data_IF_259365841992
#
_entry.id   IF_259365841992
#
_cell.length_a   1.000
_cell.length_b   1.000
_cell.length_c   1.000
_cell.angle_alpha   90.00
_cell.angle_beta   90.00
_cell.angle_gamma   90.00
#
_symmetry.space_group_name_H-M   'P 1'
#
loop_
_entity.id
_entity.type
_entity.pdbx_description
1 polymer ?
#
# COMPACT_ATOMS: atom_id res chain seq x y z
N UNK A 1 4.59 -14.01 -22.35
CA UNK A 1 3.77 -12.75 -22.47
C UNK A 1 5.29 -11.67 -23.23
N UNK A 2 4.55 -10.86 -23.59
CA UNK A 2 4.96 -9.65 -24.55
C UNK A 2 4.88 -8.13 -24.15
N UNK A 3 5.60 -7.19 -23.54
CA UNK A 3 5.19 -5.98 -23.11
C UNK A 3 5.72 -5.14 -24.69
N UNK A 4 4.86 -4.10 -24.78
CA UNK A 4 5.04 -3.17 -26.43
C UNK A 4 5.19 -1.79 -25.55
N UNK A 5 6.15 -0.97 -24.89
CA UNK A 5 6.10 0.73 -25.15
C UNK A 5 5.95 1.05 -26.24
N UNK A 6 4.94 2.17 -26.00
CA UNK A 6 4.52 2.90 -26.74
C UNK A 6 4.28 4.25 -26.46
N UNK A 7 4.16 4.93 -27.63
CA UNK A 7 4.08 6.91 -27.59
C UNK A 7 2.48 6.92 -26.87
N UNK A 8 2.23 7.59 -26.10
CA UNK A 8 0.86 8.16 -25.76
C UNK A 8 -0.17 8.42 -26.44
N UNK A 9 0.45 9.29 -27.56
CA UNK A 9 -0.26 9.92 -28.86
C UNK A 9 -0.09 8.44 -30.08
N UNK A 10 -0.07 7.74 -30.18
CA UNK A 10 0.82 6.96 -30.93
C UNK A 10 -0.63 6.61 -31.66
N UNK A 11 -1.07 6.49 -33.31
CA UNK A 11 -2.15 6.22 -33.92
C UNK A 11 -3.03 4.79 -33.83
N UNK A 12 -3.99 5.17 -33.14
CA UNK A 12 -5.09 4.01 -33.09
C UNK A 12 -5.55 3.89 -30.99
N UNK A 13 -4.45 4.70 -30.41
CA UNK A 13 -4.30 4.78 -28.69
C UNK A 13 -5.11 5.40 -28.68
N UNK A 14 -6.28 5.12 -27.67
CA UNK A 14 -6.72 6.11 -26.70
C UNK A 14 -6.76 6.09 -25.26
N UNK A 15 -6.28 6.92 -24.59
CA UNK A 15 -6.28 7.24 -22.96
C UNK A 15 -7.48 7.71 -23.01
N UNK A 16 -8.58 6.68 -22.21
CA UNK A 16 -9.92 7.83 -22.01
C UNK A 16 -9.85 7.68 -20.12
N UNK A 17 -9.97 8.92 -20.15
CA UNK A 17 -10.23 9.71 -18.62
C UNK A 17 -11.72 9.07 -17.98
N UNK A 18 -11.62 7.98 -17.44
CA UNK A 18 -12.70 7.34 -17.10
C UNK A 18 -12.44 6.65 -15.69
N UNK A 19 -11.57 7.25 -14.85
CA UNK A 19 -11.09 6.88 -13.27
C UNK A 19 -12.38 7.34 -12.29
N UNK A 20 -13.03 6.55 -11.87
CA UNK A 20 -14.03 6.91 -10.85
C UNK A 20 -14.41 6.23 -9.41
N UNK A 21 -12.66 6.39 -9.15
CA UNK A 21 -12.22 5.67 -7.89
C UNK A 21 -13.00 6.34 -6.47
N UNK A 22 -13.46 5.71 -5.22
CA UNK A 22 -13.79 7.15 -4.54
C UNK A 22 -12.39 7.37 -3.73
N UNK A 23 -10.99 6.87 -3.82
CA UNK A 23 -10.04 7.36 -3.48
C UNK A 23 -8.96 6.78 -4.93
N UNK A 24 -7.89 7.56 -4.35
CA UNK A 24 -6.95 7.74 -5.33
C UNK A 24 -7.16 8.50 -6.28
N UNK A 25 -7.75 9.40 -6.25
CA UNK A 25 -8.72 9.69 -7.60
C UNK A 25 -7.49 10.69 -8.62
N UNK A 26 -6.61 10.70 -8.35
CA UNK A 26 -5.85 11.52 -9.36
C UNK A 26 -4.52 10.36 -10.11
N UNK A 27 -4.61 8.86 -9.80
CA UNK A 27 -3.91 8.24 -10.32
C UNK A 27 -3.96 7.93 -12.03
N UNK A 28 -4.92 8.37 -12.24
CA UNK A 28 -5.59 7.87 -14.10
C UNK A 28 -5.27 6.86 -14.05
N UNK A 29 -6.20 5.65 -13.22
CA UNK A 29 -6.35 4.14 -13.35
C UNK A 29 -7.53 4.26 -14.35
N UNK A 30 -7.74 4.82 -15.29
CA UNK A 30 -9.31 4.83 -16.28
C UNK A 30 -8.77 3.86 -17.60
N UNK A 31 -9.65 3.64 -18.76
CA UNK A 31 -9.08 3.08 -19.35
C UNK A 31 -7.97 3.28 -20.54
N UNK A 32 -8.30 2.60 -21.42
CA UNK A 32 -7.24 2.64 -22.43
C UNK A 32 -7.96 1.63 -23.72
N UNK A 33 -7.95 2.26 -24.69
CA UNK A 33 -8.89 1.88 -26.20
C UNK A 33 -7.53 1.44 -26.59
N UNK A 34 -7.29 0.61 -27.62
CA UNK A 34 -6.15 -0.03 -28.54
C UNK A 34 -6.62 -0.47 -29.65
N UNK A 35 -6.54 -0.04 -30.71
CA UNK A 35 -7.49 0.29 -32.02
C UNK A 35 -6.13 0.21 -33.37
N UNK A 36 -6.10 -0.92 -33.34
CA UNK A 36 -4.76 -1.22 -34.71
C UNK A 36 -3.70 -0.39 -34.68
N UNK A 37 -2.99 -0.34 -32.92
CA UNK A 37 -1.94 0.26 -32.88
C UNK A 37 -0.78 -0.85 -33.42
N UNK A 38 0.47 0.14 -34.58
CA UNK A 38 0.96 -0.48 -34.54
C UNK A 38 2.25 -0.24 -33.91
N UNK A 39 3.41 -0.94 -33.41
CA UNK A 39 4.58 -0.89 -32.40
C UNK A 39 5.42 -1.67 -33.21
N UNK A 40 6.76 -0.98 -33.16
CA UNK A 40 8.43 -1.59 -33.89
C UNK A 40 8.42 -2.55 -33.03
N UNK A 41 8.86 -3.32 -33.78
CA UNK A 41 9.39 -4.66 -33.11
C UNK A 41 10.70 -4.57 -31.81
N UNK A 42 11.83 -3.02 -32.31
CA UNK A 42 12.69 -3.08 -31.07
C UNK A 42 11.85 -2.92 -29.90
N UNK A 43 10.25 -2.05 -30.04
CA UNK A 43 9.62 -1.13 -28.70
C UNK A 43 9.22 -2.38 -27.97
N UNK A 44 9.14 -3.83 -28.74
CA UNK A 44 8.63 -4.92 -27.98
C UNK A 44 9.67 -5.90 -26.87
N UNK A 45 9.27 -5.64 -25.54
CA UNK A 45 10.24 -6.56 -24.48
C UNK A 45 9.65 -7.86 -24.42
N UNK A 46 10.67 -9.18 -24.60
CA UNK A 46 9.97 -10.34 -23.82
C UNK A 46 9.87 -10.23 -22.40
N UNK A 47 8.73 -10.08 -22.01
CA UNK A 47 8.26 -9.70 -20.35
C UNK A 47 8.73 -11.42 -19.84
N UNK A 48 8.32 -12.35 -20.59
CA UNK A 48 8.56 -13.72 -19.77
C UNK A 48 10.02 -13.66 -19.42
N UNK A 49 11.07 -13.47 -20.28
CA UNK A 49 12.16 -13.58 -19.51
C UNK A 49 12.31 -12.57 -18.20
N UNK A 50 11.62 -11.49 -17.62
CA UNK A 50 12.00 -11.49 -16.25
C UNK A 50 11.29 -12.44 -15.62
N UNK A 51 10.55 -13.34 -15.65
CA UNK A 51 9.79 -14.21 -15.02
C UNK A 51 10.46 -16.09 -14.79
N UNK A 52 11.02 -16.07 -16.10
CA UNK A 52 12.33 -17.49 -16.38
C UNK A 52 13.66 -17.67 -15.41
N UNK A 53 13.94 -16.25 -15.15
CA UNK A 53 14.86 -16.40 -14.27
C UNK A 53 14.65 -15.80 -12.69
N UNK A 54 14.79 -15.86 -11.61
CA UNK A 54 15.09 -14.99 -10.55
C UNK A 54 14.81 -14.12 -10.11
N UNK A 55 13.76 -12.87 -10.91
CA UNK A 55 14.46 -11.74 -10.90
C UNK A 55 13.81 -11.41 -9.52
N UNK A 56 14.05 -10.03 -8.94
CA UNK A 56 13.70 -8.72 -8.15
C UNK A 56 11.94 -8.22 -8.35
N UNK A 57 11.38 -8.41 -9.47
CA UNK A 57 10.68 -7.62 -9.91
C UNK A 57 8.94 -7.74 -8.89
N UNK A 58 8.97 -8.94 -8.57
CA UNK A 58 7.50 -9.20 -7.75
C UNK A 58 8.09 -8.84 -6.40
N UNK A 59 8.89 -8.48 -5.53
CA UNK A 59 9.16 -7.78 -4.44
C UNK A 59 9.74 -6.25 -4.75
N UNK A 60 9.82 -6.09 -6.24
CA UNK A 60 9.91 -4.30 -6.11
C UNK A 60 8.64 -3.80 -6.60
N UNK A 61 7.72 -4.59 -7.41
CA UNK A 61 6.23 -4.06 -7.11
C UNK A 61 5.56 -4.09 -6.06
N UNK A 62 5.42 -4.92 -4.77
CA UNK A 62 4.78 -4.95 -4.08
C UNK A 62 6.02 -4.22 -2.92
N UNK A 63 7.04 -3.88 -3.10
CA UNK A 63 7.35 -3.13 -1.82
C UNK A 63 6.89 -1.73 -2.18
N UNK A 64 6.75 -1.25 -3.49
CA UNK A 64 6.33 0.03 -3.71
C UNK A 64 4.56 0.30 -2.86
N UNK A 65 3.90 -0.71 -3.05
CA UNK A 65 2.68 -1.01 -2.15
C UNK A 65 2.51 -0.62 -0.98
N UNK A 66 3.66 -1.54 -0.16
CA UNK A 66 3.62 -1.26 1.04
C UNK A 66 3.96 -0.09 1.63
N UNK A 67 4.82 0.85 0.80
CA UNK A 67 5.59 2.14 0.77
C UNK A 67 4.56 3.25 0.99
N UNK A 68 3.60 3.01 -0.33
CA UNK A 68 2.54 3.70 -0.22
C UNK A 68 1.53 3.66 1.22
N UNK A 69 1.00 2.38 1.17
CA UNK A 69 0.07 2.64 1.90
C UNK A 69 0.49 2.85 3.45
N UNK A 70 1.95 2.27 3.50
CA UNK A 70 3.24 3.07 5.26
C UNK A 70 2.86 4.31 5.29
N UNK A 71 2.72 5.32 3.96
CA UNK A 71 2.68 6.73 3.54
C UNK A 71 0.98 7.39 3.91
N UNK A 72 0.06 6.14 3.61
CA UNK A 72 -1.24 6.77 4.05
C UNK A 72 -1.32 6.94 5.44
N UNK A 73 -0.79 5.40 6.29
CA UNK A 73 -0.72 5.57 7.75
C UNK A 73 -0.46 6.78 8.56
N UNK A 74 0.66 6.97 7.95
CA UNK A 74 1.63 7.99 8.43
C UNK A 74 1.22 9.51 8.73
N UNK A 75 0.35 9.46 7.26
CA UNK A 75 -0.12 11.29 7.12
C UNK A 75 -1.86 10.75 8.27
N UNK A 76 -2.51 9.43 8.28
CA UNK A 76 -3.32 9.40 8.80
C UNK A 76 -3.29 9.56 10.32
N UNK A 77 -2.03 9.27 10.90
CA UNK A 77 -1.60 9.46 12.48
C UNK A 77 -1.16 10.54 12.42
N UNK A 78 -0.33 11.44 11.89
CA UNK A 78 -0.26 12.97 12.22
C UNK A 78 -1.56 13.74 12.30
N UNK A 79 -2.37 13.77 11.68
CA UNK A 79 -3.46 13.98 11.36
C UNK A 79 -4.19 13.78 12.86
N UNK A 80 -4.45 12.47 13.22
CA UNK A 80 -4.79 12.24 13.84
C UNK A 80 -4.39 12.79 15.59
N UNK A 81 -3.15 12.95 15.96
CA UNK A 81 -2.64 13.79 16.71
C UNK A 81 -3.30 15.36 17.09
N UNK A 82 -3.44 15.58 15.97
CA UNK A 82 -3.80 16.91 15.50
C UNK A 82 -5.13 17.26 16.05
N UNK A 83 -6.13 16.41 15.50
CA UNK A 83 -7.47 16.43 15.90
C UNK A 83 -7.81 16.13 17.04
N UNK A 84 -7.14 15.06 17.67
CA UNK A 84 -7.96 14.57 19.31
C UNK A 84 -7.22 15.36 19.98
N UNK A 85 -6.40 16.07 19.87
CA UNK A 85 -5.87 17.64 20.68
C UNK A 85 -7.32 18.01 20.80
N UNK A 86 -7.89 18.70 19.71
CA UNK A 86 -8.91 19.42 19.66
C UNK A 86 -10.43 18.68 19.79
N UNK A 87 -10.43 17.52 20.42
CA UNK A 87 -11.52 16.64 20.68
C UNK A 87 -12.27 17.18 21.67
N UNK A 88 -13.38 16.80 22.14
CA UNK A 88 -14.29 17.43 23.24
C UNK A 88 -13.92 15.92 24.58
N UNK A 89 -14.19 16.44 25.20
CA UNK A 89 -13.90 15.22 26.27
C UNK A 89 -15.71 14.55 26.59
N UNK A 90 -15.61 13.36 26.42
CA UNK A 90 -16.60 12.55 27.15
C UNK A 90 -17.33 13.36 28.27
N UNK A 91 -18.60 13.51 28.20
CA UNK A 91 -19.58 14.13 29.74
C UNK A 91 -19.60 13.47 30.65
N UNK A 92 -19.73 12.41 30.76
CA UNK A 92 -19.49 11.83 32.26
C UNK A 92 -17.81 11.90 32.59
N UNK A 93 -16.92 11.86 31.85
CA UNK A 93 -15.51 11.74 32.03
C UNK A 93 -14.62 12.76 33.38
N UNK A 94 -15.22 13.66 33.68
CA UNK A 94 -14.98 14.43 34.61
C UNK A 94 -13.74 15.55 33.69
N UNK A 95 -13.06 15.53 32.72
CA UNK A 95 -12.40 15.71 32.09
C UNK A 95 -12.39 17.25 31.51
N UNK A 96 -11.50 17.91 31.61
CA UNK A 96 -11.33 19.37 30.91
C UNK A 96 -10.61 19.27 29.42
N UNK A 97 -9.96 18.12 29.12
CA UNK A 97 -9.97 18.33 27.59
C UNK A 97 -9.90 17.04 26.86
N UNK A 98 -10.36 16.51 26.26
CA UNK A 98 -10.41 15.51 25.35
C UNK A 98 -9.26 14.49 25.25
N UNK A 99 -7.87 15.36 24.81
CA UNK A 99 -6.82 14.77 24.89
C UNK A 99 -6.04 14.01 26.43
N UNK A 100 -6.65 14.28 27.65
CA UNK A 100 -7.34 13.57 28.93
C UNK A 100 -7.47 12.05 28.51
N UNK A 101 -8.52 12.03 27.76
CA UNK A 101 -9.04 10.62 27.89
C UNK A 101 -8.14 9.62 28.01
N UNK A 102 -8.06 8.69 28.92
CA UNK A 102 -7.01 7.48 28.99
C UNK A 102 -6.94 6.46 28.18
N UNK A 103 -8.51 6.48 27.41
CA UNK A 103 -8.79 5.53 26.03
C UNK A 103 -8.22 6.14 24.74
N UNK A 104 -8.44 7.00 24.77
CA UNK A 104 -7.77 7.90 23.45
C UNK A 104 -6.53 7.73 23.63
N UNK A 105 -5.87 7.93 24.61
CA UNK A 105 -4.13 7.81 24.91
C UNK A 105 -3.75 6.00 24.35
N UNK A 106 -4.64 5.81 25.15
CA UNK A 106 -4.21 3.49 24.68
C UNK A 106 -4.26 3.70 23.29
N UNK A 107 -5.37 4.25 22.64
CA UNK A 107 -5.56 3.83 21.33
C UNK A 107 -4.42 4.51 20.29
N UNK A 108 -4.51 5.85 20.63
CA UNK A 108 -2.99 6.84 19.72
C UNK A 108 -1.57 5.92 20.12
N UNK A 109 -1.14 5.21 21.48
CA UNK A 109 -0.04 4.40 21.90
C UNK A 109 -0.31 3.27 20.86
N UNK A 110 -1.52 2.62 20.55
CA UNK A 110 -1.26 1.32 20.13
C UNK A 110 -1.34 1.55 18.25
N UNK A 111 -1.99 2.76 17.75
CA UNK A 111 -1.24 3.46 16.17
C UNK A 111 0.12 3.49 15.98
N UNK A 112 0.83 4.14 16.97
CA UNK A 112 1.87 4.58 17.30
C UNK A 112 3.24 3.13 16.99
N UNK A 113 2.41 2.24 18.15
CA UNK A 113 3.85 1.23 17.54
C UNK A 113 3.43 0.59 16.50
N UNK A 114 2.66 0.44 16.09
CA UNK A 114 1.97 -0.21 14.86
C UNK A 114 2.36 0.24 13.54
N UNK A 115 2.17 1.50 13.58
CA UNK A 115 3.38 2.45 12.36
C UNK A 115 4.79 2.00 12.38
N UNK A 116 4.98 2.54 13.69
CA UNK A 116 6.86 1.95 13.80
C UNK A 116 6.78 1.09 13.59
N UNK A 117 6.10 -0.69 13.69
CA UNK A 117 6.70 -1.74 13.49
C UNK A 117 6.68 -2.03 11.37
N UNK A 118 5.13 -1.37 11.06
CA UNK A 118 5.13 -1.11 9.81
C UNK A 118 6.32 -0.75 9.10
N UNK A 119 6.64 0.79 9.68
CA UNK A 119 8.23 1.19 8.86
C UNK A 119 9.11 0.45 9.22
N UNK A 120 9.46 -0.13 10.41
CA UNK A 120 10.58 -0.91 10.57
C UNK A 120 10.77 -2.39 9.53
N UNK A 121 9.67 -2.73 9.29
CA UNK A 121 9.30 -4.05 8.55
C UNK A 121 9.17 -3.00 7.17
N UNK A 122 9.07 -2.41 6.57
CA UNK A 122 9.49 -1.99 5.69
C UNK A 122 10.95 -1.59 5.26
N UNK A 123 11.43 -0.91 6.17
CA UNK A 123 12.91 -0.87 5.98
C UNK A 123 13.51 -2.22 5.32
N UNK A 124 13.45 -3.14 6.49
CA UNK A 124 14.00 -4.68 6.73
C UNK A 124 13.59 -5.38 4.88
N UNK A 125 12.50 -5.10 4.35
CA UNK A 125 11.53 -5.33 2.99
C UNK A 125 12.59 -4.63 2.23
N UNK A 126 12.84 -3.49 2.31
CA UNK A 126 13.66 -2.47 1.01
C UNK A 126 15.06 -3.46 1.07
N UNK A 127 16.13 -3.27 2.25
CA UNK A 127 17.35 -4.37 1.99
C UNK A 127 17.37 -5.11 1.65
N UNK A 128 16.34 -6.31 2.22
CA UNK A 128 16.53 -8.12 1.29
C UNK A 128 16.05 -7.49 -0.05
N UNK A 129 15.37 -6.58 -0.80
CA UNK A 129 14.95 -5.98 -1.95
C UNK A 129 16.13 -5.86 -2.45
N UNK A 130 17.16 -4.89 -1.84
CA UNK A 130 18.62 -4.41 -2.40
C UNK A 130 19.23 -5.45 -2.83
N UNK A 131 19.66 -6.42 -1.71
CA UNK A 131 20.35 -7.97 -2.00
C UNK A 131 19.90 -8.62 -2.63
N UNK A 132 18.59 -9.06 -3.58
CA UNK A 132 18.35 -9.55 -4.45
C UNK A 132 18.03 -8.82 -5.84
N UNK A 133 18.40 -7.60 -5.54
CA UNK A 133 18.86 -6.68 -7.12
C UNK A 133 20.41 -7.10 -7.23
N UNK A 134 20.90 -6.43 -6.14
CA UNK A 134 22.12 -6.81 -6.53
C UNK A 134 23.01 -8.06 -6.82
N UNK A 135 22.34 -9.45 -6.41
CA UNK A 135 22.96 -10.77 -6.43
C UNK A 135 21.76 -11.73 -6.62
N UNK A 136 20.98 -11.66 -7.88
CA UNK A 136 19.96 -12.57 -7.94
C UNK A 136 20.08 -13.96 -7.47
N UNK A 137 19.49 -14.35 -7.16
CA UNK A 137 19.38 -15.90 -6.80
C UNK A 137 18.22 -16.00 -6.41
N UNK A 138 17.31 -17.75 -6.57
CA UNK A 138 16.20 -18.60 -6.51
C UNK A 138 15.68 -18.06 -4.90
N UNK A 139 17.02 -17.93 -3.75
CA UNK A 139 16.22 -17.97 -2.25
C UNK A 139 16.39 -16.67 -2.07
N UNK A 140 17.16 -15.77 -2.35
CA UNK A 140 17.09 -14.18 -2.16
C UNK A 140 16.18 -13.50 -2.63
N UNK A 141 15.59 -14.17 -3.73
CA UNK A 141 13.85 -13.62 -4.38
C UNK A 141 13.13 -13.91 -3.59
N UNK A 142 13.38 -15.56 -2.90
CA UNK A 142 12.29 -15.63 -2.56
C UNK A 142 12.48 -15.07 -0.97
N UNK A 143 13.22 -14.86 -0.33
CA UNK A 143 13.31 -14.39 0.97
C UNK A 143 12.76 -12.95 0.76
N UNK A 144 13.34 -12.12 -0.18
CA UNK A 144 12.50 -10.47 -0.62
C UNK A 144 11.18 -10.66 -0.61
N UNK A 145 10.72 -11.36 -1.32
CA UNK A 145 9.11 -12.12 -1.54
C UNK A 145 8.06 -11.94 -0.37
N UNK A 146 8.77 -12.66 0.70
CA UNK A 146 8.51 -13.07 1.66
C UNK A 146 8.22 -11.51 3.03
N UNK A 147 9.35 -11.48 3.08
CA UNK A 147 9.62 -10.20 3.91
C UNK A 147 8.62 -9.30 3.06
N UNK A 148 8.25 -8.60 2.13
CA UNK A 148 7.75 -7.67 1.41
C UNK A 148 6.41 -8.22 1.78
N UNK A 149 5.62 -9.72 1.72
CA UNK A 149 4.58 -10.15 1.55
C UNK A 149 4.23 -9.51 3.07
N UNK A 150 5.07 -9.64 3.88
CA UNK A 150 4.97 -9.41 5.71
C UNK A 150 4.30 -8.15 5.33
N UNK A 151 5.45 -6.84 5.24
CA UNK A 151 5.41 -5.60 5.38
C UNK A 151 4.23 -5.27 4.54
N UNK A 152 3.89 -5.71 3.48
CA UNK A 152 2.44 -5.52 2.71
C UNK A 152 0.97 -5.89 3.71
N UNK A 153 1.18 -7.01 4.72
CA UNK A 153 0.25 -7.44 5.35
C UNK A 153 -0.17 -6.43 6.91
N UNK A 154 1.11 -5.54 7.05
CA UNK A 154 1.08 -4.91 7.84
C UNK A 154 0.65 -3.49 7.57
N UNK A 155 1.21 -2.99 6.73
CA UNK A 155 0.89 -1.64 5.70
C UNK A 155 -0.28 -1.70 5.34
N UNK A 156 -0.82 -2.37 4.75
CA UNK A 156 -2.16 -2.43 4.80
C UNK A 156 -3.45 -2.66 5.91
N UNK A 157 -2.88 -3.31 6.74
CA UNK A 157 -3.78 -3.22 8.26
C UNK A 157 -3.85 -1.90 9.02
N UNK A 158 -2.57 -1.43 9.68
CA UNK A 158 -2.04 0.21 9.52
C UNK A 158 -2.95 0.98 9.13
N UNK A 159 -3.02 1.09 7.62
CA UNK A 159 -3.53 2.46 6.55
C UNK A 159 -4.55 2.53 7.17
N UNK A 160 -5.59 1.29 6.90
CA UNK A 160 -7.28 1.22 7.17
C UNK A 160 -7.22 1.44 8.52
N UNK A 161 -6.67 0.77 9.88
CA UNK A 161 -6.65 1.74 11.11
C UNK A 161 -6.62 2.42 11.34
N UNK A 162 -5.32 3.38 10.71
CA UNK A 162 -4.98 4.51 11.36
C UNK A 162 -5.98 5.50 11.08
N UNK A 163 -6.32 5.40 9.56
CA UNK A 163 -7.21 6.56 8.71
C UNK A 163 -8.55 6.19 9.42
N UNK A 164 -8.93 4.98 9.58
CA UNK A 164 -10.39 5.41 10.41
C UNK A 164 -10.42 5.80 12.09
N UNK A 165 -9.68 5.03 12.84
CA UNK A 165 -9.13 5.95 14.09
C UNK A 165 -9.24 7.30 14.08
N UNK A 166 -8.41 7.76 13.18
CA UNK A 166 -8.65 9.50 12.85
C UNK A 166 -9.79 9.84 13.00
N UNK A 167 -10.65 9.34 12.52
CA UNK A 167 -12.27 10.11 12.32
C UNK A 167 -12.89 10.12 13.81
N UNK A 168 -12.78 8.74 14.52
CA UNK A 168 -12.73 8.14 15.94
C UNK A 168 -12.88 9.50 16.71
N UNK A 169 -11.33 9.46 16.79
CA UNK A 169 -10.51 10.31 17.68
C UNK A 169 -10.36 11.90 17.43
N UNK A 170 -11.24 12.35 16.33
CA UNK A 170 -11.37 13.32 15.87
C UNK A 170 -12.90 13.85 15.91
N UNK A 171 -13.94 12.81 16.98
CA UNK A 171 -15.00 13.15 17.13
C UNK A 171 -16.03 13.80 15.42
N UNK A 172 -16.85 13.86 15.99
CA UNK A 172 -17.79 14.45 14.97
C UNK A 172 -17.69 15.51 14.44
N UNK A 173 -16.39 16.32 14.93
CA UNK A 173 -15.59 17.62 13.83
C UNK A 173 -15.12 16.94 12.75
N UNK A 174 -14.25 15.73 12.79
CA UNK A 174 -13.32 15.30 11.82
C UNK A 174 -14.75 14.93 10.44
N UNK A 175 -15.94 14.91 10.37
CA UNK A 175 -16.08 14.55 9.27
C UNK A 175 -16.89 16.21 8.14
N UNK A 176 -15.93 16.87 8.76
CA UNK A 176 -16.15 18.31 8.06
C UNK A 176 -15.78 18.04 6.65
N UNK A 177 -16.74 18.38 5.57
CA UNK A 177 -16.03 17.80 4.21
C UNK A 177 -15.01 18.88 3.69
N UNK A 178 -14.67 19.93 4.52
CA UNK A 178 -13.77 20.92 3.97
C UNK A 178 -12.13 20.67 4.74
N UNK A 179 -12.05 19.87 5.62
CA UNK A 179 -11.15 18.97 6.05
C UNK A 179 -10.57 17.85 5.30
N UNK A 180 -11.34 17.05 5.22
CA UNK A 180 -11.38 16.23 4.19
C UNK A 180 -10.46 15.13 4.41
N UNK A 181 -10.32 14.76 5.38
CA UNK A 181 -9.77 13.68 6.45
C UNK A 181 -10.26 12.42 6.27
N UNK A 182 -11.54 12.14 5.49
CA UNK A 182 -12.06 10.71 4.85
C UNK A 182 -11.25 10.21 3.92
N UNK A 183 -10.23 11.21 3.17
CA UNK A 183 -9.46 11.04 2.23
C UNK A 183 -8.56 9.50 2.27
N UNK A 184 -7.68 9.54 3.88
CA UNK A 184 -6.51 8.67 4.26
C UNK A 184 -7.17 7.43 3.79
N UNK A 185 -8.95 7.01 4.75
CA UNK A 185 -9.65 6.09 4.94
C UNK A 185 -9.90 5.86 3.31
N UNK A 186 -10.35 6.38 2.20
CA UNK A 186 -10.85 6.25 0.98
C UNK A 186 -9.45 6.05 -0.39
N UNK A 187 -8.11 6.45 -0.05
CA UNK A 187 -7.14 6.23 -0.20
C UNK A 187 -6.44 4.80 -0.09
N UNK A 188 -6.32 4.35 0.99
CA UNK A 188 -6.04 3.78 2.17
C UNK A 188 -6.98 2.49 1.09
N UNK A 189 -8.23 2.29 1.47
CA UNK A 189 -9.25 1.23 1.24
C UNK A 189 -9.15 0.85 -0.48
N UNK A 190 -9.19 1.93 -1.58
CA UNK A 190 -8.87 2.15 -2.74
C UNK A 190 -7.77 1.28 -3.00
N UNK A 191 -6.47 1.81 -2.48
CA UNK A 191 -4.72 1.17 -2.71
C UNK A 191 -4.61 -0.34 -2.88
N UNK A 192 -5.49 -0.40 -1.37
CA UNK A 192 -5.28 -2.11 -0.64
C UNK A 192 -5.96 -3.14 -1.29
N UNK A 193 -6.50 -2.46 -2.06
CA UNK A 193 -7.39 -3.56 -3.01
C UNK A 193 -6.74 -4.20 -4.47
N UNK A 194 -5.47 -3.32 -4.26
CA UNK A 194 -4.78 -4.17 -5.74
C UNK A 194 -4.72 -5.59 -5.96
N UNK A 195 -4.32 -6.03 -4.82
CA UNK A 195 -4.55 -6.93 -4.92
C UNK A 195 -4.91 -7.98 -3.30
N UNK A 196 -5.62 -9.35 -3.40
CA UNK A 196 -5.91 -9.34 -2.36
C UNK A 196 -5.11 -9.89 -1.23
N UNK A 197 -4.75 -9.56 -0.15
CA UNK A 197 -3.61 -9.27 1.27
C UNK A 197 -4.13 -10.81 1.32
N UNK A 198 -5.23 -11.04 1.63
CA UNK A 198 -5.24 -12.50 2.10
C UNK A 198 -4.55 -13.83 1.97
N UNK A 199 -3.84 -13.17 -0.03
CA UNK A 199 -2.91 -14.26 -0.27
C UNK A 199 -1.48 -14.06 0.46
N UNK A 200 -1.38 -12.76 0.85
CA UNK A 200 0.18 -12.35 1.59
C UNK A 200 0.49 -13.35 2.72
N UNK A 201 -0.94 -13.24 3.21
CA UNK A 201 -1.24 -14.44 5.28
C UNK A 201 -0.29 -15.63 4.42
N UNK A 202 -0.79 -16.04 3.55
CA UNK A 202 -0.67 -17.26 2.88
C UNK A 202 0.59 -17.58 2.41
N UNK A 203 1.37 -16.90 1.44
CA UNK A 203 2.18 -16.71 1.02
C UNK A 203 3.17 -16.74 2.29
N UNK A 204 3.35 -15.81 3.08
CA UNK A 204 4.27 -15.96 4.25
C UNK A 204 4.25 -17.49 5.25
N UNK A 205 2.73 -17.76 5.15
CA UNK A 205 2.40 -19.14 6.17
C UNK A 205 2.92 -20.04 5.48
N UNK A 206 2.88 -20.31 3.93
CA UNK A 206 3.21 -21.82 3.18
C UNK A 206 4.98 -21.84 3.16
N UNK A 207 5.44 -20.59 2.85
CA UNK A 207 6.72 -20.99 3.31
C UNK A 207 7.53 -21.00 4.59
N UNK A 208 6.82 -20.14 5.34
CA UNK A 208 7.33 -20.80 6.63
C UNK A 208 7.20 -22.03 7.49
N UNK A 209 5.80 -22.78 6.95
CA UNK A 209 5.09 -24.06 7.26
C UNK A 209 5.54 -25.09 6.93
N UNK A 210 5.75 -25.10 5.24
CA UNK A 210 6.32 -25.78 3.85
C UNK A 210 7.42 -25.32 3.51
N UNK A 211 8.58 -24.65 3.30
CA UNK A 211 9.30 -24.11 2.63
C UNK A 211 8.96 -23.76 1.27
N UNK A 212 7.56 -23.66 1.07
CA UNK A 212 7.33 -23.67 -0.42
C UNK A 212 7.29 -21.83 -0.96
N UNK A 213 8.78 -21.56 -2.17
CA UNK A 213 8.90 -20.70 -2.01
C UNK A 213 7.78 -19.86 -3.07
N UNK A 214 7.76 -18.66 -2.41
CA UNK A 214 6.77 -18.18 -3.44
C UNK A 214 6.68 -17.93 -4.96
N UNK A 215 5.66 -18.06 -5.96
CA UNK A 215 5.46 -17.98 -7.08
C UNK A 215 6.22 -16.54 -8.06
N UNK A 216 6.90 -16.81 -8.62
CA UNK A 216 7.61 -15.41 -9.65
C UNK A 216 6.56 -14.62 -10.11
N UNK A 217 5.95 -13.76 -9.76
CA UNK A 217 5.41 -12.75 -10.70
C UNK A 217 5.01 -11.35 -9.58
N UNK A 218 4.77 -10.63 -10.49
CA UNK A 218 4.44 -9.03 -9.85
C UNK A 218 3.63 -8.83 -8.59
N UNK A 219 2.66 -9.93 -8.12
CA UNK A 219 1.88 -10.00 -7.36
C UNK A 219 2.08 -10.66 -6.05
N UNK A 220 3.55 -11.00 -5.64
CA UNK A 220 4.39 -11.71 -5.00
C UNK A 220 5.69 -11.62 -4.36
#
# INVERSE_FOLDING_TARGET
VHIALVPRDAAGLTVIDSWDGFGQRITASGQVRIDGVRVPASDVVPAWKAYDQPTSDGPISQIIQAAVDTGIARGAFAETLRVARQARPWVDSGLQHGWQDPLGQALIGELAWRLQAAEAILRRAAHAVDRAVAEPCEERVAEASVIVGQAKVLSTEISLEASSRLLELGGTRSVSASQGLDRFWRNARTHTLHDPVRWKYHLVGNQLLNGIKPQRHSWN
#
